data_IF_804121783426
#
_entry.id   IF_804121783426
#
_cell.length_a   1.000
_cell.length_b   1.000
_cell.length_c   1.000
_cell.angle_alpha   90.00
_cell.angle_beta   90.00
_cell.angle_gamma   90.00
#
_symmetry.space_group_name_H-M   'P 1'
#
loop_
_entity.id
_entity.type
_entity.pdbx_description
1 polymer ?
#
# COMPACT_ATOMS: atom_id res chain seq x y z
N UNK A 1 -35.85 19.83 -20.58
CA UNK A 1 -34.71 20.62 -21.05
C UNK A 1 -33.68 20.46 -21.62
N UNK A 2 -33.73 20.62 -23.00
CA UNK A 2 -32.72 20.70 -24.00
C UNK A 2 -32.05 21.91 -24.59
N UNK A 3 -30.71 21.03 -24.73
CA UNK A 3 -29.83 22.45 -24.95
C UNK A 3 -29.98 23.51 -26.32
N UNK A 4 -29.14 24.30 -26.76
CA UNK A 4 -29.81 24.94 -27.77
C UNK A 4 -29.06 24.35 -28.89
N UNK A 5 -28.37 23.18 -28.82
CA UNK A 5 -28.17 22.39 -29.89
C UNK A 5 -28.77 20.89 -30.26
N UNK A 6 -29.60 20.61 -29.37
CA UNK A 6 -30.56 19.66 -28.78
C UNK A 6 -29.42 18.51 -28.48
N UNK A 7 -28.74 18.27 -28.08
CA UNK A 7 -28.09 17.33 -27.20
C UNK A 7 -29.12 16.54 -26.27
N UNK A 8 -29.47 15.29 -26.01
CA UNK A 8 -29.74 14.54 -24.12
C UNK A 8 -28.61 15.56 -23.69
N UNK A 9 -28.96 16.51 -22.35
CA UNK A 9 -28.12 16.35 -21.20
C UNK A 9 -27.47 15.05 -21.03
N UNK A 10 -26.39 15.24 -21.39
CA UNK A 10 -25.72 13.76 -20.60
C UNK A 10 -25.68 14.10 -19.15
N UNK A 11 -26.65 13.83 -18.15
CA UNK A 11 -26.26 13.72 -16.87
C UNK A 11 -24.84 12.67 -16.82
N UNK A 12 -23.68 13.71 -16.76
CA UNK A 12 -22.58 13.50 -16.35
C UNK A 12 -22.85 13.45 -14.54
N UNK A 13 -22.85 12.30 -14.00
CA UNK A 13 -23.63 12.49 -12.66
C UNK A 13 -21.64 12.97 -12.14
N UNK A 14 -21.58 13.86 -11.81
CA UNK A 14 -20.67 14.47 -10.73
C UNK A 14 -20.37 13.76 -9.56
N UNK A 15 -19.65 12.03 -10.53
CA UNK A 15 -19.07 11.75 -9.14
C UNK A 15 -18.13 12.08 -8.16
N UNK A 16 -18.29 12.92 -7.09
CA UNK A 16 -17.47 13.79 -6.29
C UNK A 16 -15.79 12.79 -6.52
N UNK A 17 -14.74 13.58 -6.33
CA UNK A 17 -13.35 13.11 -6.80
C UNK A 17 -13.06 12.06 -5.01
N UNK A 18 -13.83 10.75 -4.85
CA UNK A 18 -12.94 10.26 -4.15
C UNK A 18 -12.09 10.45 -3.39
N UNK A 19 -11.91 10.73 -1.51
CA UNK A 19 -10.96 10.82 -1.01
C UNK A 19 -10.12 9.69 -0.52
N UNK A 20 -9.33 9.81 -0.63
CA UNK A 20 -8.14 8.64 -0.23
C UNK A 20 -6.94 8.74 0.55
N UNK A 21 -7.36 8.22 1.23
CA UNK A 21 -6.06 7.64 2.14
C UNK A 21 -5.02 6.26 2.09
N UNK A 22 -3.92 6.87 2.53
CA UNK A 22 -2.85 5.53 2.46
C UNK A 22 -2.36 4.79 3.92
N UNK A 23 -2.33 4.10 4.56
CA UNK A 23 -1.78 3.94 5.81
C UNK A 23 -0.84 2.60 5.04
N UNK A 24 0.03 2.74 6.01
CA UNK A 24 1.30 1.72 5.48
C UNK A 24 1.89 1.01 6.98
N UNK A 25 1.81 0.02 7.21
CA UNK A 25 2.40 -0.50 8.16
C UNK A 25 3.97 -1.09 7.56
N UNK A 26 5.23 -0.49 7.86
CA UNK A 26 6.27 -0.13 7.06
C UNK A 26 6.50 -1.69 7.69
N UNK A 27 6.86 -2.33 9.18
CA UNK A 27 7.69 -3.31 9.65
C UNK A 27 6.79 -4.87 8.65
N UNK A 28 5.73 -4.93 8.24
CA UNK A 28 5.31 -5.97 7.95
C UNK A 28 5.59 -6.28 6.48
N UNK A 29 5.28 -4.97 5.80
CA UNK A 29 5.95 -4.42 4.58
C UNK A 29 7.55 -4.88 4.12
N UNK A 30 7.87 -4.51 5.25
CA UNK A 30 9.93 -4.59 4.66
C UNK A 30 9.61 -6.53 5.01
N UNK A 31 9.39 -6.66 6.32
CA UNK A 31 9.12 -8.42 6.49
C UNK A 31 9.37 -8.86 5.22
N UNK A 32 8.05 -8.47 4.61
CA UNK A 32 7.20 -9.50 3.62
C UNK A 32 7.45 -9.24 2.17
N UNK A 33 8.62 -8.66 1.66
CA UNK A 33 9.66 -8.39 0.90
C UNK A 33 9.33 -7.43 -0.15
N UNK A 34 8.82 -6.17 0.51
CA UNK A 34 8.19 -5.01 0.37
C UNK A 34 9.40 -3.54 0.80
N UNK A 35 10.74 -4.05 0.80
CA UNK A 35 11.26 -3.69 0.79
C UNK A 35 11.79 -2.91 -0.30
N UNK A 36 12.00 -1.25 0.18
CA UNK A 36 12.98 -0.37 -1.42
C UNK A 36 11.41 -0.32 -1.99
N UNK A 37 10.40 -0.60 -2.00
CA UNK A 37 8.91 0.13 -2.97
C UNK A 37 9.34 1.44 -3.13
N UNK A 38 8.51 2.16 -3.96
CA UNK A 38 8.52 3.70 -4.42
C UNK A 38 7.28 3.74 -4.03
N UNK A 39 7.40 4.58 -3.32
CA UNK A 39 6.35 5.37 -2.60
C UNK A 39 5.82 6.03 -2.92
N UNK A 40 6.13 6.83 -4.21
CA UNK A 40 5.44 8.12 -5.43
C UNK A 40 4.19 7.14 -6.30
N UNK A 41 4.89 5.54 -6.47
CA UNK A 41 4.21 4.81 -7.53
C UNK A 41 2.52 4.66 -6.86
N UNK A 42 2.55 4.82 -5.33
CA UNK A 42 2.07 4.31 -3.87
C UNK A 42 0.60 5.83 -3.99
N UNK A 43 1.35 7.08 -4.60
CA UNK A 43 1.01 8.05 -4.13
C UNK A 43 0.17 8.77 -5.67
N UNK A 44 0.71 7.83 -6.56
CA UNK A 44 -0.25 8.00 -8.22
C UNK A 44 -1.18 7.32 -7.65
N UNK A 45 -1.22 6.07 -7.06
CA UNK A 45 -2.91 5.52 -7.02
C UNK A 45 -3.78 6.17 -6.49
N UNK A 46 -3.53 6.70 -5.49
CA UNK A 46 -4.58 7.39 -4.50
C UNK A 46 -4.55 8.93 -5.20
N UNK A 47 -4.04 9.26 -5.93
CA UNK A 47 -4.11 10.38 -6.94
C UNK A 47 -4.80 10.07 -8.45
N UNK A 48 -5.71 9.07 -8.75
CA UNK A 48 -5.93 8.83 -9.85
C UNK A 48 -7.12 9.74 -10.61
N UNK A 49 -7.54 10.07 -11.87
CA UNK A 49 -8.49 10.97 -12.12
C UNK A 49 -9.72 11.41 -11.67
N UNK A 50 -10.40 10.03 -10.76
CA UNK A 50 -11.33 9.96 -9.77
C UNK A 50 -11.20 10.20 -8.41
N UNK A 51 -10.05 10.45 -7.98
CA UNK A 51 -9.63 10.33 -6.98
C UNK A 51 -8.36 11.25 -6.10
N UNK A 52 -8.51 11.69 -5.30
CA UNK A 52 -7.57 12.58 -4.28
C UNK A 52 -6.88 12.17 -2.96
N UNK A 53 -5.38 12.00 -3.06
CA UNK A 53 -4.93 11.66 -1.82
C UNK A 53 -5.24 12.78 -0.39
N UNK A 54 -6.07 12.63 0.11
CA UNK A 54 -6.30 13.44 1.37
C UNK A 54 -4.76 13.11 2.64
N UNK A 55 -4.98 12.06 2.89
CA UNK A 55 -3.82 11.36 3.95
C UNK A 55 -2.68 10.15 3.54
N UNK A 56 -1.52 10.40 3.42
CA UNK A 56 -0.69 9.10 3.49
C UNK A 56 0.35 8.96 4.55
N UNK A 57 0.25 7.90 5.47
CA UNK A 57 0.43 7.75 6.76
C UNK A 57 1.52 6.84 6.87
N UNK A 58 2.67 6.61 7.25
CA UNK A 58 3.60 5.38 7.47
C UNK A 58 4.34 5.36 8.81
N UNK A 59 3.78 4.14 9.43
CA UNK A 59 4.13 3.69 10.45
C UNK A 59 5.17 2.67 10.95
N UNK A 60 6.29 2.94 11.65
CA UNK A 60 7.32 2.62 11.59
C UNK A 60 7.67 2.53 13.29
N UNK A 61 8.50 1.25 13.32
CA UNK A 61 9.51 1.48 14.42
C UNK A 61 11.33 1.42 14.60
N UNK A 62 11.20 2.22 15.48
CA UNK A 62 12.39 3.14 15.85
C UNK A 62 12.98 2.53 16.85
N UNK A 63 14.31 2.39 16.61
CA UNK A 63 15.52 1.89 17.88
C UNK A 63 15.92 2.73 18.09
N UNK A 64 15.57 3.46 19.10
CA UNK A 64 16.05 4.87 19.40
C UNK A 64 17.70 4.75 19.81
N UNK A 65 17.87 3.88 20.76
CA UNK A 65 19.06 3.16 21.05
C UNK A 65 20.41 3.18 20.18
N UNK A 66 19.84 2.51 18.89
CA UNK A 66 20.67 1.94 18.32
C UNK A 66 20.87 3.22 17.33
N UNK A 67 19.98 4.49 16.90
CA UNK A 67 20.09 5.35 16.28
C UNK A 67 21.24 6.62 16.88
N UNK A 68 21.47 5.87 17.92
CA UNK A 68 22.35 6.96 19.29
C UNK A 68 23.71 6.43 19.18
N UNK A 69 23.35 5.15 19.58
CA UNK A 69 25.12 4.29 19.13
C UNK A 69 25.96 3.98 17.09
N UNK A 70 25.12 4.14 16.73
CA UNK A 70 24.94 3.77 15.36
C UNK A 70 25.07 5.14 14.14
N UNK A 71 25.69 5.59 13.78
CA UNK A 71 25.81 6.78 12.88
C UNK A 71 25.58 6.04 11.50
N UNK A 72 25.79 5.05 10.91
CA UNK A 72 25.81 4.66 9.71
C UNK A 72 23.76 4.20 9.48
N UNK A 73 23.15 3.72 10.85
CA UNK A 73 22.01 3.34 11.42
C UNK A 73 21.03 4.30 10.89
N UNK A 74 21.93 5.47 11.86
CA UNK A 74 20.98 6.88 11.98
C UNK A 74 20.81 7.64 10.30
N UNK A 75 21.97 7.52 9.97
CA UNK A 75 22.02 7.97 8.36
C UNK A 75 20.72 7.07 7.29
N UNK A 76 20.65 6.08 7.42
CA UNK A 76 19.68 5.01 6.91
C UNK A 76 18.28 5.86 7.03
N UNK A 77 18.05 5.90 8.47
CA UNK A 77 16.74 5.85 8.88
C UNK A 77 16.31 7.22 8.43
N UNK A 78 17.24 8.40 8.81
CA UNK A 78 17.10 9.79 8.65
C UNK A 78 16.34 10.01 6.91
N UNK A 79 17.77 9.35 6.04
CA UNK A 79 17.21 9.29 4.82
C UNK A 79 15.90 8.35 4.26
N UNK A 80 15.62 7.60 5.14
CA UNK A 80 13.91 6.72 4.32
C UNK A 80 13.21 7.51 4.95
N UNK A 81 13.23 8.39 6.11
CA UNK A 81 12.05 9.53 6.50
C UNK A 81 12.27 10.39 5.71
N UNK A 82 13.08 10.93 4.85
CA UNK A 82 13.09 12.10 4.44
C UNK A 82 12.32 11.66 2.74
N UNK A 83 12.71 10.88 2.38
CA UNK A 83 12.10 9.85 1.22
C UNK A 83 10.47 10.43 1.59
N UNK A 84 9.94 9.06 2.58
CA UNK A 84 8.39 9.16 3.31
C UNK A 84 8.02 10.95 2.88
N UNK A 85 8.81 11.50 3.63
CA UNK A 85 8.04 13.15 3.82
C UNK A 85 7.90 13.74 2.43
N UNK A 86 9.15 13.72 1.58
CA UNK A 86 9.26 14.01 -0.11
C UNK A 86 8.08 13.82 -0.70
N UNK A 87 7.31 12.42 -0.22
CA UNK A 87 6.13 11.39 -1.04
C UNK A 87 5.26 12.35 -0.42
N UNK A 88 5.67 12.78 0.23
CA UNK A 88 4.07 13.14 1.07
C UNK A 88 3.49 12.15 2.52
N UNK A 89 4.10 11.63 2.49
CA UNK A 89 3.97 10.29 3.55
C UNK A 89 4.33 11.40 5.47
N UNK A 90 3.34 11.46 6.09
CA UNK A 90 3.16 11.89 7.94
C UNK A 90 3.98 10.44 8.05
N UNK A 91 5.22 11.07 8.73
CA UNK A 91 6.11 9.69 9.25
C UNK A 91 5.33 9.15 11.27
N UNK A 92 4.50 8.25 11.37
CA UNK A 92 4.57 7.79 12.92
C UNK A 92 5.92 7.00 13.00
N UNK A 93 6.58 7.24 14.32
CA UNK A 93 7.55 6.70 14.92
C UNK A 93 7.17 6.14 16.43
N UNK A 94 7.41 4.59 16.27
CA UNK A 94 6.72 4.02 17.61
C UNK A 94 8.66 3.43 18.13
N UNK A 95 8.51 4.17 19.04
CA UNK A 95 9.61 3.75 19.98
C UNK A 95 9.72 2.11 20.26
N UNK A 96 10.81 1.68 19.65
CA UNK A 96 10.59 0.18 20.05
C UNK A 96 11.51 0.30 21.79
N UNK A 97 10.67 -0.99 22.20
CA UNK A 97 10.79 -0.84 23.93
C UNK A 97 11.09 -2.52 24.16
N UNK A 98 12.54 -2.78 24.76
CA UNK A 98 13.38 -4.34 24.91
C UNK A 98 13.01 -4.30 26.42
N UNK A 99 12.05 -6.01 26.40
CA UNK A 99 11.82 -6.56 27.66
C UNK A 99 12.90 -7.80 27.81
N UNK A 100 13.34 -7.75 29.28
CA UNK A 100 14.19 -9.07 29.31
C UNK A 100 13.00 -10.30 29.97
N UNK A 101 13.39 -11.40 29.84
CA UNK A 101 12.28 -12.15 30.75
C UNK A 101 13.25 -12.52 31.96
N UNK A 102 12.16 -13.42 32.52
CA UNK A 102 13.81 -13.83 33.90
C UNK A 102 14.58 -15.07 33.36
N UNK A 103 14.44 -15.30 32.37
CA UNK A 103 15.52 -15.98 31.92
C UNK A 103 16.55 -15.49 30.73
N UNK A 104 16.35 -14.25 30.75
CA UNK A 104 17.70 -13.67 30.33
C UNK A 104 17.28 -13.14 28.62
N UNK A 105 16.42 -13.83 27.85
CA UNK A 105 16.06 -13.71 26.63
C UNK A 105 15.53 -12.32 26.65
N UNK A 106 16.06 -11.12 25.25
CA UNK A 106 15.58 -10.05 24.69
C UNK A 106 14.53 -10.14 24.30
N UNK A 107 13.30 -9.71 24.39
CA UNK A 107 12.05 -9.32 23.60
C UNK A 107 11.94 -8.07 23.19
N UNK A 108 11.73 -7.98 22.06
CA UNK A 108 11.87 -6.76 21.43
C UNK A 108 10.31 -6.40 21.04
N UNK A 109 9.65 -5.14 21.35
CA UNK A 109 8.13 -4.81 20.78
C UNK A 109 8.27 -3.49 20.50
N UNK A 110 7.61 -3.36 19.27
CA UNK A 110 7.21 -1.72 18.83
C UNK A 110 5.90 -2.15 18.17
N UNK A 111 4.63 -2.16 18.74
CA UNK A 111 3.24 -2.03 17.96
C UNK A 111 2.46 -0.92 17.76
N UNK A 112 3.32 -0.41 16.26
CA UNK A 112 2.46 0.68 15.70
C UNK A 112 1.25 0.06 15.46
N UNK A 113 0.82 -1.22 15.31
CA UNK A 113 -0.69 -1.67 14.76
C UNK A 113 -2.08 -0.87 15.73
N UNK A 114 -1.64 -0.83 16.64
CA UNK A 114 -3.26 0.06 17.18
C UNK A 114 -3.46 1.80 16.94
N UNK A 115 -1.57 2.24 16.91
CA UNK A 115 -1.26 3.87 16.86
C UNK A 115 -2.38 3.84 14.58
N UNK A 116 -2.08 2.84 13.84
CA UNK A 116 -2.47 2.84 12.30
C UNK A 116 -3.89 2.32 12.63
N UNK A 117 -4.76 1.65 13.40
CA UNK A 117 -5.97 0.88 13.56
C UNK A 117 -6.97 2.90 13.87
N UNK A 118 -6.57 2.78 15.22
CA UNK A 118 -6.95 4.20 15.58
C UNK A 118 -6.81 5.83 14.42
N UNK A 119 -5.67 6.03 13.83
CA UNK A 119 -5.61 6.99 12.94
C UNK A 119 -6.65 6.99 11.82
N UNK A 120 -6.51 5.41 11.50
CA UNK A 120 -7.81 5.01 10.28
C UNK A 120 -8.80 5.08 10.66
N UNK A 121 -9.08 4.92 11.62
CA UNK A 121 -10.80 4.87 12.51
C UNK A 121 -11.53 6.36 12.59
N UNK A 122 -10.18 7.15 13.35
CA UNK A 122 -10.83 8.35 13.37
C UNK A 122 -10.98 9.51 11.91
N UNK A 123 -10.23 8.90 10.97
CA UNK A 123 -9.70 9.93 9.91
C UNK A 123 -11.06 9.06 8.97
N UNK A 124 -11.42 7.60 9.19
CA UNK A 124 -12.66 7.41 8.51
C UNK A 124 -13.71 8.08 7.28
N UNK A 125 -14.38 9.26 8.42
CA UNK A 125 -15.60 9.61 8.17
C UNK A 125 -15.65 10.78 7.10
N UNK A 126 -14.19 11.28 6.88
CA UNK A 126 -13.61 12.05 5.79
C UNK A 126 -13.12 11.20 4.32
N UNK A 127 -13.28 9.86 4.70
CA UNK A 127 -12.38 9.16 3.76
C UNK A 127 -13.57 8.01 2.76
N UNK A 128 -13.56 8.35 1.53
CA UNK A 128 -14.44 7.27 0.69
C UNK A 128 -13.57 5.98 0.33
N UNK A 129 -12.06 5.59 -0.06
CA UNK A 129 -11.39 5.03 -0.05
C UNK A 129 -10.24 5.13 0.38
N UNK A 130 -9.44 3.75 1.25
CA UNK A 130 -8.81 3.94 2.00
C UNK A 130 -7.66 2.56 1.41
N UNK A 131 -6.20 2.90 1.16
CA UNK A 131 -4.94 1.88 0.46
C UNK A 131 -4.39 1.54 1.62
N UNK A 132 -4.46 0.08 2.67
CA UNK A 132 -3.72 -0.38 3.58
C UNK A 132 -2.81 -1.40 2.78
N UNK A 133 -1.46 -1.00 3.00
CA UNK A 133 -0.26 -1.74 2.97
C UNK A 133 -0.35 -2.41 3.93
N UNK A 134 -0.42 -3.80 4.24
CA UNK A 134 -0.01 -4.77 5.34
C UNK A 134 -0.53 -6.14 4.76
N UNK A 135 0.53 -7.30 5.26
CA UNK A 135 -0.35 -8.80 5.40
C UNK A 135 -1.10 -9.20 6.42
N UNK A 136 -1.12 -8.51 7.32
CA UNK A 136 -1.14 -9.03 8.77
C UNK A 136 -2.68 -9.04 8.52
N UNK A 137 -3.10 -10.80 9.53
CA UNK A 137 -4.60 -10.46 9.75
C UNK A 137 -5.38 -10.21 10.63
N UNK A 138 -4.75 -9.70 11.64
CA UNK A 138 -4.71 -8.87 12.75
C UNK A 138 -5.56 -7.25 12.34
N UNK A 139 -5.55 -7.10 11.14
CA UNK A 139 -5.97 -5.90 10.66
C UNK A 139 -7.39 -6.48 9.90
N UNK A 140 -7.57 -7.65 9.43
CA UNK A 140 -8.95 -7.58 9.34
C UNK A 140 -10.32 -7.16 10.18
N UNK A 141 -10.29 -6.71 11.18
CA UNK A 141 -11.07 -6.10 12.44
C UNK A 141 -11.25 -4.44 11.96
N UNK A 142 -10.30 -3.94 11.60
CA UNK A 142 -10.47 -2.76 11.60
C UNK A 142 -11.28 -2.85 9.50
N UNK A 143 -10.36 -3.36 9.35
CA UNK A 143 -11.08 -3.44 7.53
C UNK A 143 -12.64 -3.59 7.69
N UNK A 144 -12.99 -4.32 8.10
CA UNK A 144 -14.58 -4.17 8.43
C UNK A 144 -15.37 -3.01 9.08
N UNK A 145 -14.40 -2.70 10.19
CA UNK A 145 -15.22 -1.32 10.74
C UNK A 145 -14.82 -0.45 9.66
N UNK A 146 -13.85 0.01 8.71
CA UNK A 146 -14.27 1.13 7.85
C UNK A 146 -15.06 0.58 6.89
N UNK A 147 -14.93 -0.66 6.46
CA UNK A 147 -16.10 -0.99 5.52
C UNK A 147 -17.54 -0.56 6.13
N UNK A 148 -17.65 -0.84 7.39
CA UNK A 148 -19.11 -0.18 8.66
C UNK A 148 -19.51 1.11 8.11
N UNK A 149 -18.74 1.94 8.28
CA UNK A 149 -18.25 2.97 8.00
C UNK A 149 -18.77 3.62 6.51
N UNK A 150 -18.73 2.94 5.58
CA UNK A 150 -18.70 3.47 4.19
C UNK A 150 -17.31 3.48 3.31
N UNK A 151 -16.08 3.28 4.24
CA UNK A 151 -15.05 3.14 3.27
C UNK A 151 -14.62 1.94 2.46
N UNK A 152 -14.44 2.29 1.05
CA UNK A 152 -13.66 1.14 0.04
C UNK A 152 -12.59 1.02 0.92
N UNK A 153 -11.81 -0.18 1.04
CA UNK A 153 -10.97 -0.57 1.88
C UNK A 153 -10.11 -1.32 0.71
N UNK A 154 -8.69 -1.06 0.52
CA UNK A 154 -8.38 -1.47 -0.25
C UNK A 154 -6.84 -2.19 0.22
N UNK A 155 -6.59 -3.58 -0.03
CA UNK A 155 -5.20 -4.22 0.44
C UNK A 155 -4.11 -4.46 -0.29
N UNK A 156 -3.13 -3.72 -0.28
CA UNK A 156 -1.93 -4.09 -0.76
C UNK A 156 -0.78 -4.84 0.20
N UNK A 157 -0.49 -5.69 -0.10
CA UNK A 157 0.63 -7.04 0.19
C UNK A 157 1.55 -7.56 -0.65
N UNK A 158 2.22 -7.99 0.06
CA UNK A 158 3.76 -8.91 -0.69
C UNK A 158 3.44 -10.59 0.03
N UNK A 159 4.30 -11.14 0.59
CA UNK A 159 4.35 -12.17 0.81
C UNK A 159 3.87 -12.21 2.60
N UNK A 160 3.31 -13.37 2.64
CA UNK A 160 2.93 -14.22 3.72
C UNK A 160 1.19 -13.36 4.48
N UNK A 161 0.28 -12.64 2.94
CA UNK A 161 -0.95 -12.12 3.63
C UNK A 161 -2.07 -12.95 3.95
N UNK A 162 -2.24 -13.09 5.29
CA UNK A 162 -3.34 -13.42 5.95
C UNK A 162 -4.26 -13.88 4.87
N UNK A 163 -4.75 -14.89 4.31
CA UNK A 163 -6.49 -15.24 3.78
C UNK A 163 -7.56 -14.63 3.74
N UNK A 164 -7.74 -14.43 5.18
CA UNK A 164 -8.84 -14.23 5.61
C UNK A 164 -8.77 -12.47 5.19
N UNK A 165 -7.77 -11.51 5.34
CA UNK A 165 -7.48 -10.39 5.63
C UNK A 165 -7.80 -10.12 3.28
N UNK A 166 -7.38 -10.99 2.84
CA UNK A 166 -7.59 -10.65 1.58
C UNK A 166 -9.08 -10.70 1.19
N UNK A 167 -9.73 -12.09 1.35
CA UNK A 167 -10.92 -12.28 1.44
C UNK A 167 -12.18 -11.00 1.90
N UNK A 168 -11.39 -10.57 3.36
CA UNK A 168 -12.36 -10.04 3.87
C UNK A 168 -12.52 -8.20 3.19
N UNK A 169 -11.51 -7.70 2.28
CA UNK A 169 -10.68 -6.91 1.49
C UNK A 169 -11.63 -6.35 0.75
N UNK A 170 -12.47 -5.00 0.12
CA UNK A 170 -13.18 -4.94 -0.87
C UNK A 170 -11.99 -5.34 -2.18
N UNK A 171 -10.74 -5.15 -2.33
CA UNK A 171 -9.70 -5.65 -3.24
C UNK A 171 -8.47 -5.86 -2.73
N UNK A 172 -7.95 -6.96 -3.12
CA UNK A 172 -6.49 -7.29 -2.77
C UNK A 172 -5.65 -7.09 -4.01
N UNK A 173 -4.47 -6.60 -3.83
CA UNK A 173 -3.54 -6.20 -5.03
C UNK A 173 -2.39 -6.62 -4.10
N UNK A 174 -1.65 -7.92 -5.07
CA UNK A 174 -0.05 -8.03 -4.49
C UNK A 174 0.76 -6.98 -4.88
N UNK A 175 1.24 -6.63 -4.12
CA UNK A 175 2.53 -5.57 -4.55
C UNK A 175 3.36 -5.54 -5.53
N UNK A 176 3.73 -7.00 -5.68
CA UNK A 176 4.65 -7.85 -6.66
C UNK A 176 4.17 -7.06 -7.73
N UNK A 177 3.09 -7.26 -8.43
CA UNK A 177 2.28 -6.94 -9.91
C UNK A 177 2.07 -5.65 -9.91
N UNK A 178 2.08 -4.42 -8.96
CA UNK A 178 1.79 -3.23 -8.91
C UNK A 178 2.85 -2.55 -9.95
N UNK A 179 2.97 -2.24 -11.47
CA UNK A 179 3.95 -1.77 -12.21
C UNK A 179 4.67 -0.44 -11.25
N UNK A 180 6.11 -0.77 -11.68
CA UNK A 180 6.96 0.31 -11.35
C UNK A 180 7.12 0.27 -9.46
N UNK A 181 6.26 -0.41 -8.72
CA UNK A 181 6.19 -0.13 -7.14
C UNK A 181 7.48 -0.88 -6.51
N UNK A 182 7.77 -1.56 -7.17
CA UNK A 182 9.01 -2.57 -6.85
C UNK A 182 10.32 -2.47 -8.01
N UNK A 183 11.57 -2.33 -8.02
CA UNK A 183 12.03 -2.66 -9.26
C UNK A 183 11.98 -4.12 -9.42
N UNK A 184 12.52 -4.69 -10.92
CA UNK A 184 12.32 -5.58 -11.42
C UNK A 184 13.95 -6.00 -11.65
N UNK A 185 14.60 -7.06 -10.55
CA UNK A 185 16.05 -7.90 -10.72
C UNK A 185 16.15 -8.35 -11.82
N UNK A 186 17.57 -8.05 -12.35
CA UNK A 186 17.49 -8.60 -13.59
C UNK A 186 17.58 -7.58 -15.13
N UNK A 187 16.51 -6.65 -14.85
CA UNK A 187 15.92 -5.25 -15.58
C UNK A 187 17.35 -4.37 -15.46
N UNK A 188 18.08 -4.31 -16.58
CA UNK A 188 19.56 -3.37 -16.66
C UNK A 188 19.26 -2.47 -18.29
N UNK A 189 19.29 -1.08 -17.61
CA UNK A 189 18.98 -0.13 -18.59
C UNK A 189 17.89 0.28 -19.48
N UNK A 190 17.68 0.31 -20.36
CA UNK A 190 16.74 1.51 -21.30
C UNK A 190 15.13 0.03 -21.00
N UNK A 191 15.85 -0.96 -21.33
CA UNK A 191 15.24 -2.57 -21.50
C UNK A 191 14.15 -2.56 -20.09
N UNK A 192 14.77 -1.69 -18.94
CA UNK A 192 13.75 -2.27 -17.78
C UNK A 192 12.04 -1.89 -17.88
N UNK A 193 12.01 -1.10 -18.83
CA UNK A 193 10.64 -0.25 -18.76
C UNK A 193 9.38 -1.70 -19.85
N UNK A 194 10.46 -2.61 -19.85
CA UNK A 194 10.00 -3.54 -21.18
C UNK A 194 9.28 -5.24 -20.38
N UNK A 195 9.80 -4.94 -19.37
CA UNK A 195 9.52 -5.88 -18.27
C UNK A 195 8.27 -5.96 -17.94
N UNK A 196 7.56 -7.16 -17.23
CA UNK A 196 6.00 -6.63 -16.83
C UNK A 196 6.48 -8.32 -15.60
N UNK A 197 5.65 -7.31 -14.67
CA UNK A 197 5.39 -8.85 -13.66
C UNK A 197 3.78 -9.34 -13.78
N UNK A 198 3.31 -10.58 -13.51
CA UNK A 198 2.50 -10.96 -13.42
C UNK A 198 2.14 -12.93 -12.79
N UNK A 199 1.03 -12.97 -13.21
CA UNK A 199 1.11 -14.52 -12.57
C UNK A 199 0.32 -14.95 -13.88
N UNK A 200 0.70 -16.55 -13.97
CA UNK A 200 0.43 -17.56 -15.02
C UNK A 200 -1.33 -18.30 -14.92
N UNK A 201 -2.25 -17.81 -15.64
CA UNK A 201 -4.10 -18.50 -15.48
C UNK A 201 -3.91 -19.42 -15.73
N UNK A 202 -3.05 -19.83 -16.89
CA UNK A 202 -3.44 -21.12 -17.50
C UNK A 202 -2.39 -21.53 -17.99
N UNK A 203 -1.88 -22.78 -18.26
CA UNK A 203 -0.53 -22.86 -19.02
C UNK A 203 -1.21 -24.31 -19.65
N UNK A 204 -0.63 -24.79 -20.91
CA UNK A 204 -0.90 -25.95 -21.74
C UNK A 204 0.21 -26.26 -22.20
N UNK A 205 1.04 -27.26 -21.44
CA UNK A 205 2.17 -27.86 -21.61
C UNK A 205 2.20 -28.40 -23.15
N UNK A 206 0.88 -29.11 -23.63
CA UNK A 206 0.96 -30.04 -24.97
C UNK A 206 1.10 -29.50 -26.45
N UNK A 207 0.72 -28.07 -25.88
CA UNK A 207 0.33 -26.65 -27.04
C UNK A 207 1.60 -25.71 -27.25
N UNK A 208 2.05 -25.73 -25.78
CA UNK A 208 3.07 -24.57 -25.59
C UNK A 208 2.93 -23.07 -25.44
N UNK A 209 1.35 -22.78 -25.10
CA UNK A 209 1.26 -21.74 -24.39
C UNK A 209 0.09 -21.19 -23.48
N UNK A 210 0.31 -20.36 -23.44
CA UNK A 210 -0.89 -20.23 -21.94
C UNK A 210 -1.01 -18.54 -21.88
N UNK A 211 -1.99 -18.28 -20.54
CA UNK A 211 -2.45 -17.43 -20.62
C UNK A 211 -1.60 -16.63 -19.33
N UNK A 212 -1.63 -15.35 -19.44
CA UNK A 212 -0.63 -14.77 -18.66
C UNK A 212 -1.31 -13.08 -17.86
N UNK A 213 -1.70 -13.13 -16.92
CA UNK A 213 -2.72 -12.19 -16.22
C UNK A 213 -1.95 -11.07 -15.50
N UNK A 214 -1.70 -9.96 -15.85
CA UNK A 214 -0.70 -8.61 -15.31
C UNK A 214 -1.51 -7.18 -14.92
N UNK A 215 -1.14 -6.44 -14.27
CA UNK A 215 -1.48 -4.88 -14.14
C UNK A 215 -0.70 -4.17 -15.19
N UNK A 216 -1.65 -3.22 -15.90
CA UNK A 216 -1.33 -1.62 -16.53
C UNK A 216 -1.30 -0.63 -15.29
N UNK A 217 -0.65 0.21 -15.25
CA UNK A 217 -1.02 1.60 -14.06
C UNK A 217 -1.02 2.51 -15.98
N UNK A 218 -2.43 3.66 -15.82
CA UNK A 218 -2.18 4.37 -16.83
C UNK A 218 -2.98 5.47 -15.99
N UNK A 219 -2.45 6.30 -16.55
CA UNK A 219 -3.39 7.57 -15.84
C UNK A 219 -3.29 7.26 -14.17
N UNK A 220 -2.43 6.98 -13.61
CA UNK A 220 -2.32 6.49 -12.24
C UNK A 220 -3.68 5.31 -12.00
N UNK A 221 -4.51 4.97 -12.70
CA UNK A 221 -5.65 3.71 -12.64
C UNK A 221 -4.70 2.24 -13.19
N UNK A 222 -4.81 1.68 -11.72
CA UNK A 222 -4.55 0.11 -12.08
C UNK A 222 -5.82 -0.66 -12.64
N UNK A 223 -5.47 -1.03 -14.12
CA UNK A 223 -6.50 -2.51 -14.68
C UNK A 223 -5.79 -3.65 -14.69
N UNK A 224 -6.66 -4.90 -14.67
CA UNK A 224 -5.94 -5.92 -15.12
C UNK A 224 -6.16 -6.39 -16.48
N UNK A 225 -4.92 -6.92 -16.88
CA UNK A 225 -5.01 -7.77 -18.95
C UNK A 225 -4.52 -8.81 -18.70
N UNK A 226 -4.78 -9.51 -19.75
CA UNK A 226 -4.84 -10.98 -19.88
C UNK A 226 -4.05 -11.21 -21.07
#
# INVERSE_FOLDING_TARGET
MIDRDGSPFSQQKRYGMLRTAIYVDAENIKMSGGFGMRYDVLVGLANSPDSVMLRANCYLAEDTERTVRDSEYRQKVHSYHNILRQCGFKVIKKTVRRFQDEDGNITTKANADMDLAIDALLQARNLDRIILLTGDGDFLRLVVALQNIGCRVEVIGFHNVSKELREGADAYISGFLVPGLLPIVGAQGDTADQWQRGTVANYNPDRGFGFFRYYRLTDNVLSSDT
#
